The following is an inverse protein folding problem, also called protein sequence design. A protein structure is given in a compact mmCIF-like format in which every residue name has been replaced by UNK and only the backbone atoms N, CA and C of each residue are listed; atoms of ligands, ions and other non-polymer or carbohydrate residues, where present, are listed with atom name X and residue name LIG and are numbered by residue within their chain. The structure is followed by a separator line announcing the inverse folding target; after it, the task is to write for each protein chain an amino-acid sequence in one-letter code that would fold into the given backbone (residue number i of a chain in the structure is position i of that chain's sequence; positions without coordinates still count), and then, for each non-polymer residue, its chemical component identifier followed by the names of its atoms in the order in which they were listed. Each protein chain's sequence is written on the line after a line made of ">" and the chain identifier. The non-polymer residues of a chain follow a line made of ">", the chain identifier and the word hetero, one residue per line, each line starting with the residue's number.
data_IF_396598129805
#
_entry.id   IF_396598129805
#
_cell.length_a   1.000
_cell.length_b   1.000
_cell.length_c   1.000
_cell.angle_alpha   90.00
_cell.angle_beta   90.00
_cell.angle_gamma   90.00
#
_symmetry.space_group_name_H-M   'P 1'
#
loop_
_entity.id
_entity.type
_entity.pdbx_description
1 polymer ?
#
# COMPACT_ATOMS: atom_id res chain seq x y z
N UNK A 1 -48.43 16.93 -19.19
CA UNK A 1 -47.69 16.00 -18.61
C UNK A 1 -48.25 14.61 -18.38
N UNK A 2 -47.33 13.64 -18.97
CA UNK A 2 -47.52 12.47 -19.41
C UNK A 2 -46.96 11.40 -17.92
N UNK A 3 -46.78 10.31 -17.31
CA UNK A 3 -46.33 9.70 -16.46
C UNK A 3 -46.93 8.46 -16.49
N UNK A 4 -45.48 7.34 -16.91
CA UNK A 4 -45.71 5.96 -16.97
C UNK A 4 -45.74 5.34 -15.18
N UNK A 5 -46.74 4.58 -15.34
CA UNK A 5 -46.34 3.50 -13.64
C UNK A 5 -46.10 2.14 -13.73
N UNK A 6 -45.33 1.25 -13.24
CA UNK A 6 -45.20 0.01 -13.60
C UNK A 6 -45.23 -0.22 -12.50
N UNK A 7 -45.85 -1.44 -12.53
CA UNK A 7 -46.14 -2.11 -11.43
C UNK A 7 -45.08 -3.56 -11.04
N UNK A 8 -44.87 -3.56 -9.54
CA UNK A 8 -43.95 -4.65 -9.14
C UNK A 8 -44.18 -5.25 -8.03
N UNK A 9 -44.01 -6.72 -7.81
CA UNK A 9 -44.51 -7.63 -6.82
C UNK A 9 -43.35 -7.03 -5.71
N UNK A 10 -42.25 -7.18 -6.03
CA UNK A 10 -41.18 -6.62 -5.02
C UNK A 10 -40.11 -5.49 -5.22
N UNK A 11 -39.40 -5.03 -4.13
CA UNK A 11 -38.72 -4.03 -4.14
C UNK A 11 -37.48 -4.39 -4.83
N UNK A 12 -37.11 -5.67 -5.24
CA UNK A 12 -36.08 -6.04 -5.82
C UNK A 12 -36.51 -6.13 -7.72
N UNK A 13 -37.36 -6.66 -7.88
CA UNK A 13 -37.78 -6.12 -9.11
C UNK A 13 -38.66 -4.97 -9.49
N UNK A 14 -38.61 -3.86 -8.90
CA UNK A 14 -38.85 -2.65 -8.96
C UNK A 14 -37.73 -1.90 -9.20
N UNK A 15 -36.83 -2.19 -8.49
CA UNK A 15 -35.39 -1.72 -8.93
C UNK A 15 -34.65 -2.35 -10.17
N UNK A 16 -34.88 -3.98 -10.90
CA UNK A 16 -34.43 -4.48 -12.01
C UNK A 16 -35.50 -3.64 -13.14
N UNK A 17 -37.13 -2.82 -13.26
CA UNK A 17 -37.68 -2.50 -14.11
C UNK A 17 -36.86 -0.74 -13.97
N UNK A 18 -37.10 -0.49 -12.16
CA UNK A 18 -36.00 0.87 -12.53
C UNK A 18 -34.76 0.88 -13.20
N UNK A 19 -33.79 0.16 -13.11
CA UNK A 19 -32.46 0.04 -13.96
C UNK A 19 -32.92 -0.37 -15.21
N UNK A 20 -33.46 -0.86 -15.74
CA UNK A 20 -33.53 -1.62 -17.53
C UNK A 20 -34.13 -0.26 -17.46
N UNK A 21 -35.08 1.11 -17.24
CA UNK A 21 -35.42 2.46 -17.93
C UNK A 21 -34.60 3.17 -17.72
N UNK A 22 -33.66 3.10 -16.78
CA UNK A 22 -32.44 4.22 -16.40
C UNK A 22 -31.42 3.93 -17.49
N UNK A 23 -31.04 2.46 -17.90
CA UNK A 23 -30.28 1.91 -18.72
C UNK A 23 -30.96 2.50 -19.94
N UNK A 24 -32.46 2.42 -20.54
CA UNK A 24 -33.00 2.87 -22.28
C UNK A 24 -32.66 4.41 -22.32
N UNK A 25 -32.10 5.37 -21.22
CA UNK A 25 -32.58 6.94 -21.57
C UNK A 25 -32.00 7.69 -20.10
N UNK A 26 -31.90 7.07 -18.96
CA UNK A 26 -31.70 7.82 -17.97
C UNK A 26 -30.40 8.00 -17.11
N UNK A 27 -29.41 7.15 -18.04
CA UNK A 27 -27.94 7.22 -17.51
C UNK A 27 -27.25 8.42 -17.24
N UNK A 28 -26.59 8.24 -15.62
CA UNK A 28 -25.61 9.46 -15.27
C UNK A 28 -26.78 10.46 -14.86
N UNK A 29 -28.00 10.63 -15.16
CA UNK A 29 -28.54 12.12 -14.78
C UNK A 29 -28.96 11.82 -13.15
N UNK A 30 -30.37 11.55 -12.83
CA UNK A 30 -31.00 11.67 -11.38
C UNK A 30 -31.97 10.57 -11.53
N UNK A 31 -31.90 9.26 -10.03
CA UNK A 31 -33.28 8.86 -9.66
C UNK A 31 -33.33 9.27 -8.13
N UNK A 32 -34.69 8.84 -8.31
CA UNK A 32 -35.52 9.13 -7.01
C UNK A 32 -36.28 7.69 -6.34
N UNK A 33 -36.27 7.66 -5.04
CA UNK A 33 -36.38 6.94 -4.06
C UNK A 33 -37.50 7.50 -3.16
N UNK A 34 -38.58 6.82 -3.09
CA UNK A 34 -39.43 7.57 -1.96
C UNK A 34 -39.46 5.85 -0.95
N UNK A 35 -39.04 6.46 0.20
CA UNK A 35 -38.89 5.30 1.62
C UNK A 35 -38.53 5.53 2.95
N UNK A 36 -39.08 4.86 3.94
CA UNK A 36 -38.61 5.65 5.33
C UNK A 36 -36.96 5.61 5.22
N UNK A 37 -36.54 6.44 5.70
CA UNK A 37 -35.04 6.71 5.47
C UNK A 37 -34.55 6.16 7.17
N UNK A 38 -35.44 6.06 8.04
CA UNK A 38 -34.96 5.94 9.43
C UNK A 38 -35.07 3.79 9.40
N UNK A 39 -36.43 3.20 8.69
CA UNK A 39 -36.55 1.79 9.10
C UNK A 39 -36.06 1.49 7.20
N UNK A 40 -35.42 2.04 6.57
CA UNK A 40 -35.05 1.02 5.54
C UNK A 40 -33.87 1.88 4.90
N UNK A 41 -32.98 1.96 5.52
CA UNK A 41 -31.72 2.33 4.71
C UNK A 41 -31.05 0.96 3.74
N UNK A 42 -30.90 -0.51 4.23
CA UNK A 42 -31.01 -1.06 2.99
C UNK A 42 -31.54 -1.22 2.04
N UNK A 43 -32.82 -0.47 2.16
CA UNK A 43 -33.01 -0.10 0.39
C UNK A 43 -32.59 1.03 -0.48
N UNK A 44 -32.26 2.31 0.20
CA UNK A 44 -31.24 3.58 0.16
C UNK A 44 -29.94 2.76 -0.24
N UNK A 45 -29.37 1.85 0.04
CA UNK A 45 -27.85 1.59 0.12
C UNK A 45 -28.28 0.60 -1.25
N UNK A 46 -29.04 -0.25 -1.41
CA UNK A 46 -29.40 -1.11 -2.43
C UNK A 46 -30.27 -0.31 -3.87
N UNK A 47 -30.68 0.66 -3.33
CA UNK A 47 -31.34 1.96 -4.17
C UNK A 47 -29.97 2.63 -5.27
N UNK A 48 -29.18 3.30 -4.23
CA UNK A 48 -27.92 3.91 -4.53
C UNK A 48 -26.87 3.42 -5.42
N UNK A 49 -26.31 1.35 -4.86
CA UNK A 49 -25.49 1.12 -5.28
C UNK A 49 -25.73 0.65 -6.98
N UNK A 50 -27.33 0.83 -7.40
CA UNK A 50 -27.41 -0.48 -7.91
C UNK A 50 -28.21 1.05 -9.76
N UNK A 51 -28.49 2.21 -9.08
CA UNK A 51 -28.83 3.20 -10.10
C UNK A 51 -27.61 3.67 -10.54
N UNK A 52 -27.39 3.41 -12.09
CA UNK A 52 -26.35 4.54 -12.61
C UNK A 52 -26.28 5.80 -12.73
N UNK A 53 -26.97 6.50 -11.75
CA UNK A 53 -27.38 7.95 -12.10
C UNK A 53 -26.00 9.05 -11.20
N UNK A 54 -25.98 10.07 -11.83
CA UNK A 54 -25.07 10.80 -11.22
C UNK A 54 -25.72 11.62 -9.28
N UNK A 55 -27.10 11.36 -9.37
CA UNK A 55 -27.54 11.75 -7.94
C UNK A 55 -28.85 10.76 -8.21
N UNK A 56 -28.81 9.92 -6.71
CA UNK A 56 -29.66 9.55 -5.65
C UNK A 56 -30.15 10.50 -5.14
N UNK A 57 -31.93 10.73 -4.94
CA UNK A 57 -32.82 11.35 -3.99
C UNK A 57 -33.48 10.88 -3.49
N UNK A 58 -33.95 10.74 -2.01
CA UNK A 58 -34.40 10.50 -1.20
C UNK A 58 -35.53 10.96 -0.79
N UNK A 59 -36.87 10.99 -0.95
CA UNK A 59 -38.35 11.63 -0.30
C UNK A 59 -37.94 13.06 -0.69
N UNK A 60 -37.79 13.22 -2.34
CA UNK A 60 -37.95 14.45 -3.11
C UNK A 60 -38.40 14.67 -4.19
N UNK A 61 -39.34 15.55 -4.37
CA UNK A 61 -39.50 15.52 -6.38
C UNK A 61 -38.10 15.64 -7.14
N UNK A 62 -37.95 15.15 -7.92
CA UNK A 62 -36.82 14.70 -9.07
C UNK A 62 -36.68 16.37 -9.34
N UNK A 63 -37.47 17.08 -9.67
CA UNK A 63 -37.07 18.03 -10.61
C UNK A 63 -36.18 19.32 -9.58
N UNK A 64 -36.58 19.50 -8.13
CA UNK A 64 -36.27 20.38 -7.25
C UNK A 64 -35.23 19.88 -6.38
N UNK A 65 -35.56 18.50 -6.47
CA UNK A 65 -34.37 17.90 -5.32
C UNK A 65 -33.25 17.90 -5.68
N UNK A 66 -32.99 17.34 -7.43
CA UNK A 66 -31.81 17.73 -7.91
C UNK A 66 -31.00 18.72 -8.47
N UNK A 67 -31.93 19.87 -8.37
CA UNK A 67 -31.04 21.19 -8.33
C UNK A 67 -30.42 21.33 -7.20
N UNK A 68 -30.96 20.51 -6.18
CA UNK A 68 -30.13 21.48 -4.71
C UNK A 68 -30.60 22.47 -4.23
N UNK A 69 -29.84 22.64 -3.15
CA UNK A 69 -30.61 23.69 -2.09
C UNK A 69 -31.55 24.03 -1.62
N UNK A 70 -32.85 23.33 -2.31
CA UNK A 70 -33.84 23.54 -1.57
C UNK A 70 -34.90 22.43 -0.61
N UNK A 71 -34.42 21.43 -1.19
CA UNK A 71 -34.82 20.11 -0.73
C UNK A 71 -33.30 19.69 0.65
N UNK A 72 -32.45 19.80 0.34
CA UNK A 72 -31.05 19.20 1.08
C UNK A 72 -29.97 20.10 0.78
N UNK A 73 -29.10 20.14 1.21
CA UNK A 73 -27.75 21.30 1.52
C UNK A 73 -26.80 20.56 1.03
N UNK A 74 -26.72 19.37 0.57
CA UNK A 74 -25.92 18.11 -0.09
C UNK A 74 -25.34 18.74 -1.68
N UNK A 75 -26.29 18.81 -2.14
CA UNK A 75 -25.93 19.37 -4.03
C UNK A 75 -26.40 20.77 -4.18
N UNK A 76 -24.81 20.96 -4.54
CA UNK A 76 -24.74 22.33 -4.63
C UNK A 76 -25.77 23.65 -5.94
N UNK A 77 -26.60 24.44 -5.67
CA UNK A 77 -27.99 24.82 -6.48
C UNK A 77 -27.19 24.56 -7.99
N UNK A 78 -28.03 23.74 -8.91
CA UNK A 78 -27.76 24.19 -10.59
C UNK A 78 -29.24 23.98 -11.33
N UNK A 79 -29.04 24.38 -12.35
CA UNK A 79 -30.13 24.22 -13.46
C UNK A 79 -29.39 23.20 -14.47
N UNK A 80 -27.55 23.18 -14.43
CA UNK A 80 -26.55 22.57 -15.72
C UNK A 80 -26.56 21.18 -14.34
N UNK A 81 -27.04 19.68 -15.03
CA UNK A 81 -26.96 18.96 -14.20
C UNK A 81 -26.05 17.98 -14.99
N UNK A 82 -24.44 17.61 -14.51
CA UNK A 82 -23.41 16.59 -15.35
C UNK A 82 -24.18 15.61 -15.19
N UNK A 83 -24.20 14.61 -16.56
CA UNK A 83 -24.55 13.16 -16.04
C UNK A 83 -23.50 12.24 -16.38
N UNK A 84 -21.75 12.97 -16.10
CA UNK A 84 -20.88 11.85 -15.78
C UNK A 84 -20.44 10.98 -17.01
N UNK A 85 -19.69 10.31 -16.87
CA UNK A 85 -18.86 9.56 -18.26
C UNK A 85 -20.22 8.43 -18.94
N UNK A 86 -21.36 8.13 -17.51
CA UNK A 86 -22.17 7.37 -18.32
C UNK A 86 -23.41 8.16 -19.24
N UNK A 87 -23.77 9.61 -19.14
CA UNK A 87 -24.27 10.43 -19.78
C UNK A 87 -23.61 10.89 -20.91
N UNK A 88 -22.12 10.63 -21.29
CA UNK A 88 -21.60 11.45 -21.96
C UNK A 88 -20.61 12.69 -22.11
N UNK A 89 -20.44 12.85 -20.92
CA UNK A 89 -19.84 14.22 -20.18
C UNK A 89 -19.20 13.58 -18.83
N UNK A 90 -17.85 14.56 -18.69
CA UNK A 90 -17.12 14.61 -17.74
C UNK A 90 -17.39 15.34 -16.33
N UNK A 91 -18.63 15.42 -16.45
CA UNK A 91 -18.94 16.07 -14.86
C UNK A 91 -20.12 15.37 -14.44
N UNK A 92 -19.71 14.71 -12.97
CA UNK A 92 -20.60 14.19 -12.72
C UNK A 92 -21.82 14.50 -11.17
N UNK A 93 -21.36 16.21 -11.86
CA UNK A 93 -21.87 16.86 -10.53
C UNK A 93 -22.73 17.73 -10.89
N UNK A 94 -23.59 19.18 -10.27
CA UNK A 94 -24.00 19.98 -10.30
C UNK A 94 -23.15 21.12 -10.95
N UNK A 95 -23.57 21.97 -12.16
CA UNK A 95 -22.52 22.67 -12.39
C UNK A 95 -22.36 23.83 -12.19
N UNK A 96 -21.33 24.01 -11.26
CA UNK A 96 -21.18 25.90 -10.70
C UNK A 96 -20.14 26.34 -11.59
N UNK A 97 -20.03 27.56 -11.02
CA UNK A 97 -18.91 28.92 -11.02
C UNK A 97 -17.53 27.98 -11.06
N UNK A 98 -17.16 26.63 -10.11
CA UNK A 98 -15.81 26.05 -10.54
C UNK A 98 -15.33 25.56 -11.68
N UNK A 99 -17.01 24.89 -12.47
CA UNK A 99 -16.20 24.50 -13.85
C UNK A 99 -15.91 25.43 -14.93
N UNK A 100 -15.99 26.74 -14.43
CA UNK A 100 -16.15 28.09 -15.51
C UNK A 100 -14.87 28.37 -15.43
N UNK A 101 -13.53 28.12 -14.50
CA UNK A 101 -12.70 28.71 -13.84
C UNK A 101 -11.74 28.19 -14.79
N UNK A 102 -10.38 29.11 -15.57
CA UNK A 102 -9.11 28.60 -15.42
C UNK A 102 -8.45 28.74 -14.24
N UNK A 103 -8.21 27.68 -13.29
CA UNK A 103 -6.79 27.83 -12.92
C UNK A 103 -5.89 27.52 -13.34
N UNK A 104 -4.58 28.53 -13.36
CA UNK A 104 -3.14 28.50 -13.83
C UNK A 104 -2.71 28.24 -12.91
N UNK A 105 -1.67 27.02 -13.07
CA UNK A 105 -0.26 26.62 -11.60
C UNK A 105 0.77 27.29 -12.64
N UNK A 106 1.32 27.61 -12.17
CA UNK A 106 2.90 28.36 -12.04
C UNK A 106 3.87 27.66 -11.03
N UNK A 107 4.63 27.02 -11.50
CA UNK A 107 5.50 25.79 -10.53
C UNK A 107 6.68 26.45 -11.38
N UNK A 108 7.79 26.47 -10.33
CA UNK A 108 9.38 26.92 -10.55
C UNK A 108 9.92 26.02 -10.23
N UNK A 109 10.96 25.80 -10.52
CA UNK A 109 12.35 24.55 -10.35
C UNK A 109 12.56 24.68 -8.75
N UNK A 110 12.28 23.61 -8.47
CA UNK A 110 12.86 23.33 -6.75
C UNK A 110 14.19 22.47 -6.89
N UNK A 111 15.20 22.73 -5.70
CA UNK A 111 16.09 21.48 -5.49
C UNK A 111 15.09 20.67 -4.78
N UNK A 112 15.40 19.45 -5.13
CA UNK A 112 15.12 18.33 -4.57
C UNK A 112 15.79 17.95 -3.38
N UNK A 113 14.68 17.48 -1.50
CA UNK A 113 15.26 17.45 -0.74
C UNK A 113 16.38 15.74 -1.37
N UNK A 114 17.01 16.26 -0.49
CA UNK A 114 18.66 15.43 -0.36
C UNK A 114 18.62 14.85 1.18
N UNK A 115 19.23 13.62 1.26
CA UNK A 115 19.32 13.34 2.59
C UNK A 115 20.55 12.33 2.89
N UNK A 116 21.34 12.29 3.26
CA UNK A 116 22.40 11.60 4.02
C UNK A 116 21.78 10.70 5.06
N UNK A 117 21.79 9.50 5.34
CA UNK A 117 21.07 8.85 5.79
C UNK A 117 22.09 7.45 5.88
N UNK A 118 22.77 7.25 7.12
CA UNK A 118 23.65 6.29 7.07
C UNK A 118 23.69 5.68 8.25
N UNK A 119 23.94 4.15 8.98
CA UNK A 119 24.01 3.37 10.13
C UNK A 119 24.01 4.25 11.25
N UNK A 120 23.44 4.19 12.25
CA UNK A 120 23.51 5.10 13.63
C UNK A 120 25.09 4.61 13.99
N UNK A 121 25.88 3.63 14.11
CA UNK A 121 27.11 3.25 14.40
C UNK A 121 27.74 2.51 13.79
N UNK A 122 28.98 3.30 13.21
CA UNK A 122 29.67 2.86 12.13
C UNK A 122 31.39 3.02 13.10
N UNK A 123 32.06 1.71 12.84
CA UNK A 123 33.57 1.87 13.96
C UNK A 123 34.36 1.51 12.45
N UNK A 124 35.75 1.92 12.80
CA UNK A 124 36.78 1.95 11.91
C UNK A 124 38.33 2.12 12.38
N UNK A 125 39.20 1.59 12.05
CA UNK A 125 40.19 1.32 12.64
C UNK A 125 40.70 -0.01 13.02
N UNK A 126 42.05 -0.69 12.77
CA UNK A 126 42.80 -1.91 13.05
C UNK A 126 42.10 -2.39 14.60
N UNK A 127 41.28 -3.61 14.83
CA UNK A 127 41.30 -3.98 15.67
C UNK A 127 39.56 -3.76 16.52
N UNK A 128 39.35 -2.57 16.23
CA UNK A 128 38.02 -2.21 16.64
C UNK A 128 36.67 -3.46 16.52
N UNK A 129 36.66 -4.80 15.44
CA UNK A 129 35.70 -5.39 15.58
C UNK A 129 35.61 -6.00 17.31
N UNK A 130 36.56 -6.57 18.37
CA UNK A 130 36.22 -7.09 19.11
C UNK A 130 35.50 -6.18 19.96
N UNK A 131 35.51 -4.24 20.09
CA UNK A 131 34.76 -3.70 20.99
C UNK A 131 33.62 -3.57 20.15
N UNK A 132 33.43 -3.23 19.43
CA UNK A 132 31.73 -3.25 18.36
C UNK A 132 31.31 -4.49 18.80
N UNK A 133 31.64 -5.57 19.21
CA UNK A 133 30.83 -7.05 19.42
C UNK A 133 30.88 -7.49 20.68
N UNK A 134 31.43 -5.82 21.43
CA UNK A 134 31.08 -6.32 22.97
C UNK A 134 29.77 -5.53 23.28
N UNK A 135 29.45 -4.35 22.24
CA UNK A 135 28.27 -3.49 22.56
C UNK A 135 26.70 -4.60 22.38
N UNK A 136 27.17 -5.70 21.85
CA UNK A 136 25.74 -6.51 21.77
C UNK A 136 25.66 -7.18 22.82
N UNK A 137 27.00 -7.51 23.92
CA UNK A 137 25.85 -7.89 25.08
C UNK A 137 24.89 -6.83 25.88
N UNK A 138 25.56 -5.40 25.80
CA UNK A 138 24.89 -4.20 26.28
C UNK A 138 23.54 -4.03 25.69
N UNK A 139 23.45 -4.29 24.57
CA UNK A 139 22.24 -4.53 23.54
C UNK A 139 21.31 -5.70 24.18
N UNK A 140 21.45 -6.69 24.82
CA UNK A 140 20.91 -7.34 25.72
C UNK A 140 21.11 -8.77 24.59
N UNK A 141 21.71 -8.78 23.31
CA UNK A 141 21.54 -9.53 22.36
C UNK A 141 22.33 -11.19 22.75
N UNK A 142 21.66 -12.43 22.27
CA UNK A 142 21.93 -13.44 22.85
C UNK A 142 22.64 -14.58 21.55
N UNK A 143 21.34 -14.31 20.53
CA UNK A 143 21.73 -15.48 19.07
C UNK A 143 21.80 -14.78 18.17
N UNK A 144 23.06 -14.63 17.57
CA UNK A 144 23.78 -14.40 16.48
C UNK A 144 24.04 -15.60 15.45
N UNK A 145 23.25 -15.00 14.27
CA UNK A 145 23.36 -16.00 13.16
C UNK A 145 24.59 -15.22 12.22
N UNK A 146 25.49 -15.84 11.67
CA UNK A 146 26.94 -15.32 11.36
C UNK A 146 26.78 -15.50 9.68
N UNK A 147 26.22 -14.76 9.20
CA UNK A 147 27.00 -15.14 7.23
C UNK A 147 27.97 -14.80 6.49
N UNK A 148 28.84 -15.73 6.17
CA UNK A 148 29.99 -15.50 5.54
C UNK A 148 30.15 -16.40 3.83
N UNK A 149 30.77 -16.66 2.91
CA UNK A 149 31.39 -17.15 2.11
C UNK A 149 32.34 -18.07 2.63
N UNK A 150 32.19 -19.19 2.07
CA UNK A 150 33.02 -20.44 1.97
C UNK A 150 34.82 -20.00 2.06
N UNK A 151 35.17 -19.15 1.88
CA UNK A 151 36.77 -18.78 1.43
C UNK A 151 37.01 -18.66 2.97
N UNK A 152 36.56 -17.46 3.46
CA UNK A 152 36.67 -16.34 4.62
C UNK A 152 36.56 -17.78 6.01
N UNK A 153 35.27 -18.60 6.02
CA UNK A 153 35.33 -19.55 6.70
C UNK A 153 37.12 -20.45 6.83
N UNK A 154 36.68 -21.15 5.51
CA UNK A 154 37.87 -21.64 5.39
C UNK A 154 39.63 -21.39 6.15
N UNK A 155 39.81 -20.36 5.92
CA UNK A 155 40.34 -19.57 6.32
C UNK A 155 40.80 -19.20 7.53
N UNK A 156 39.48 -19.46 8.77
CA UNK A 156 39.36 -19.14 10.11
C UNK A 156 39.74 -17.33 10.52
N UNK A 157 38.89 -17.04 9.12
CA UNK A 157 38.68 -15.62 10.02
C UNK A 157 37.57 -14.99 10.45
N UNK A 158 36.55 -16.09 10.48
CA UNK A 158 35.80 -15.80 11.56
C UNK A 158 36.02 -16.10 12.93
N UNK A 159 36.87 -17.20 13.33
CA UNK A 159 37.34 -17.14 14.58
C UNK A 159 38.05 -16.38 15.77
N UNK A 160 38.40 -14.72 15.34
CA UNK A 160 38.20 -13.95 16.57
C UNK A 160 37.01 -13.17 16.93
N UNK A 161 35.82 -13.51 15.63
CA UNK A 161 34.23 -13.00 15.76
C UNK A 161 33.79 -14.11 16.85
N UNK A 162 34.03 -15.57 16.51
CA UNK A 162 33.08 -16.39 16.98
C UNK A 162 33.47 -16.54 18.88
N UNK A 163 34.99 -15.91 18.96
CA UNK A 163 35.76 -16.62 20.35
C UNK A 163 35.32 -15.02 20.94
N UNK A 164 34.44 -13.73 20.42
CA UNK A 164 33.65 -12.57 21.12
C UNK A 164 32.78 -12.88 21.42
N UNK A 165 31.90 -13.18 20.10
CA UNK A 165 30.72 -13.58 20.99
C UNK A 165 30.41 -14.60 21.90
N UNK A 166 31.24 -15.78 21.81
CA UNK A 166 31.45 -16.65 23.33
C UNK A 166 31.70 -16.39 24.40
N UNK A 167 32.07 -15.22 24.26
CA UNK A 167 32.92 -14.76 25.52
C UNK A 167 31.86 -13.96 25.94
N UNK A 168 30.76 -13.27 25.36
CA UNK A 168 29.90 -12.47 25.24
C UNK A 168 28.21 -13.56 25.99
N UNK A 169 28.72 -14.50 25.99
CA UNK A 169 27.44 -15.47 26.04
C UNK A 169 26.48 -15.90 25.01
N UNK A 170 26.70 -15.94 23.88
CA UNK A 170 25.78 -15.56 22.49
C UNK A 170 26.02 -17.37 22.34
N UNK A 171 24.54 -17.78 21.88
CA UNK A 171 24.54 -18.83 20.94
C UNK A 171 25.25 -18.66 19.35
N UNK A 172 25.66 -18.91 18.66
CA UNK A 172 25.99 -19.02 17.61
C UNK A 172 25.39 -19.72 16.00
N UNK A 173 25.09 -18.99 15.21
CA UNK A 173 25.01 -20.09 13.74
C UNK A 173 25.65 -19.06 12.93
N UNK A 174 26.31 -20.32 11.99
CA UNK A 174 27.47 -19.95 11.07
C UNK A 174 26.60 -20.31 9.80
N UNK A 175 26.55 -19.26 8.57
CA UNK A 175 25.70 -20.33 7.53
C UNK A 175 26.89 -18.83 6.43
N UNK A 176 27.97 -20.17 5.76
CA UNK A 176 28.79 -19.89 4.93
C UNK A 176 28.95 -20.54 3.80
N UNK A 177 27.56 -20.63 3.18
CA UNK A 177 27.08 -21.57 2.09
C UNK A 177 26.92 -19.45 0.49
N UNK A 178 27.25 -18.40 0.72
CA UNK A 178 27.56 -17.36 0.28
C UNK A 178 28.48 -17.56 -0.89
N UNK A 179 27.50 -17.80 -1.92
CA UNK A 179 28.66 -17.39 -3.57
C UNK A 179 29.05 -16.28 -3.89
N UNK A 180 29.96 -15.82 -4.51
CA UNK A 180 29.64 -14.54 -5.16
C UNK A 180 28.56 -14.65 -6.15
N UNK A 181 28.10 -13.36 -5.95
CA UNK A 181 26.24 -12.83 -6.83
C UNK A 181 25.53 -13.71 -6.05
N UNK A 182 25.13 -13.42 -4.68
CA UNK A 182 24.06 -14.68 -4.21
C UNK A 182 22.84 -14.79 -5.18
N UNK A 183 22.27 -15.90 -5.32
CA UNK A 183 21.04 -15.85 -5.57
C UNK A 183 19.92 -16.12 -4.88
N UNK A 184 18.52 -15.95 -4.75
CA UNK A 184 17.70 -15.88 -4.31
C UNK A 184 17.61 -17.38 -3.36
N UNK A 185 17.66 -18.24 -3.89
CA UNK A 185 18.16 -19.55 -3.41
C UNK A 185 19.19 -19.88 -2.22
N UNK A 186 19.70 -18.83 -2.30
CA UNK A 186 20.91 -19.05 -1.32
C UNK A 186 20.55 -17.87 -0.01
N UNK A 187 19.50 -17.30 -0.14
CA UNK A 187 19.11 -16.29 0.42
C UNK A 187 17.72 -17.03 1.42
N UNK A 188 17.27 -17.34 0.45
CA UNK A 188 16.28 -18.63 0.80
C UNK A 188 16.67 -20.06 2.06
N UNK A 189 17.49 -20.63 1.93
CA UNK A 189 18.11 -21.49 2.85
C UNK A 189 18.50 -20.72 3.81
N UNK A 190 19.58 -19.73 3.79
CA UNK A 190 19.47 -18.78 5.00
C UNK A 190 18.21 -18.34 5.65
N UNK A 191 17.39 -17.70 5.23
CA UNK A 191 16.43 -17.66 6.03
C UNK A 191 15.52 -18.47 6.66
N UNK A 192 15.72 -20.32 5.62
CA UNK A 192 15.31 -21.15 6.72
C UNK A 192 15.79 -21.60 8.02
N UNK A 193 17.24 -21.30 7.99
CA UNK A 193 17.96 -21.60 8.85
C UNK A 193 17.53 -20.71 9.67
N UNK A 194 17.86 -19.49 9.27
CA UNK A 194 17.45 -18.13 10.95
C UNK A 194 16.13 -17.91 11.14
N UNK A 195 14.88 -18.79 10.71
CA UNK A 195 13.74 -19.64 10.92
C UNK A 195 14.07 -20.61 11.87
N UNK A 196 14.61 -21.43 12.09
CA UNK A 196 14.78 -22.57 12.85
C UNK A 196 16.03 -22.19 13.96
N UNK A 197 17.00 -21.30 13.88
CA UNK A 197 17.84 -20.96 14.78
C UNK A 197 16.89 -19.33 15.54
N UNK A 198 16.04 -19.19 15.28
CA UNK A 198 15.52 -17.45 15.89
C UNK A 198 16.79 -16.56 16.44
N UNK A 199 17.63 -16.16 15.64
CA UNK A 199 18.40 -14.82 15.79
C UNK A 199 18.15 -13.77 16.40
N UNK A 200 18.58 -13.70 16.95
CA UNK A 200 18.20 -12.11 17.67
C UNK A 200 19.34 -10.64 16.78
N UNK A 201 20.42 -10.92 16.09
CA UNK A 201 20.96 -10.33 15.57
C UNK A 201 21.77 -11.15 14.19
N UNK A 202 21.47 -10.50 13.82
CA UNK A 202 22.48 -11.09 12.38
C UNK A 202 23.98 -10.44 12.09
N UNK A 203 24.91 -11.14 11.53
CA UNK A 203 26.54 -10.36 11.29
C UNK A 203 26.48 -10.62 10.06
N UNK A 204 27.03 -10.09 9.32
CA UNK A 204 27.68 -10.51 7.83
C UNK A 204 28.92 -10.12 7.87
N UNK A 205 29.89 -11.08 8.00
CA UNK A 205 31.67 -10.79 7.61
C UNK A 205 31.67 -11.53 6.10
N UNK A 206 32.47 -10.26 5.43
CA UNK A 206 32.68 -10.86 3.89
C UNK A 206 32.51 -8.87 3.29
N UNK A 207 32.56 -9.44 1.76
CA UNK A 207 32.30 -8.06 1.28
C UNK A 207 31.08 -7.91 0.71
N UNK A 208 30.94 -7.28 -0.74
CA UNK A 208 28.98 -6.97 -1.08
C UNK A 208 28.69 -8.32 -1.09
N UNK A 209 28.80 -10.02 -1.21
CA UNK A 209 28.04 -10.81 -1.58
C UNK A 209 27.49 -11.27 -0.23
N UNK A 210 28.34 -11.30 0.83
CA UNK A 210 27.81 -11.90 2.24
C UNK A 210 26.95 -10.97 2.86
N UNK A 211 27.49 -9.58 2.35
CA UNK A 211 26.57 -8.55 2.83
C UNK A 211 25.12 -8.34 2.19
N UNK A 212 25.23 -8.56 1.30
CA UNK A 212 23.69 -8.08 0.18
C UNK A 212 22.96 -9.45 0.58
N UNK A 213 23.63 -10.44 0.56
CA UNK A 213 22.68 -11.98 0.95
C UNK A 213 21.98 -11.94 2.18
N UNK A 214 22.96 -11.47 3.54
CA UNK A 214 22.43 -11.41 5.08
C UNK A 214 21.13 -10.31 4.69
N UNK A 215 21.31 -9.00 4.20
CA UNK A 215 20.45 -7.96 4.30
C UNK A 215 18.81 -8.53 3.72
N UNK A 216 19.26 -9.26 2.49
CA UNK A 216 18.12 -10.28 2.01
C UNK A 216 17.81 -11.02 2.90
N UNK A 217 18.61 -12.06 3.69
CA UNK A 217 18.28 -12.55 4.54
C UNK A 217 17.42 -12.48 5.37
N UNK A 218 17.81 -11.06 6.22
CA UNK A 218 16.74 -10.08 7.42
C UNK A 218 15.85 -9.85 6.67
N UNK A 219 15.48 -9.61 5.70
CA UNK A 219 14.10 -9.03 5.16
C UNK A 219 12.94 -10.09 4.90
N UNK A 220 14.00 -11.56 4.85
CA UNK A 220 12.89 -12.71 4.34
C UNK A 220 12.42 -13.47 5.72
N UNK A 221 13.40 -13.11 6.75
CA UNK A 221 13.47 -13.77 7.44
C UNK A 221 12.23 -12.73 9.07
N UNK A 222 12.24 -11.69 8.71
CA UNK A 222 11.28 -10.48 9.71
C UNK A 222 9.84 -10.72 8.77
N UNK A 223 10.15 -10.95 7.69
CA UNK A 223 8.39 -10.29 6.42
C UNK A 223 8.73 -11.70 5.79
N UNK A 224 8.39 -12.77 5.99
CA UNK A 224 8.45 -13.61 5.05
C UNK A 224 7.02 -14.00 3.76
N UNK A 225 6.16 -13.03 4.43
CA UNK A 225 5.49 -12.61 2.89
C UNK A 225 6.01 -11.39 2.11
N UNK A 226 6.73 -11.17 1.78
CA UNK A 226 7.66 -10.39 0.99
C UNK A 226 7.80 -10.92 -0.43
N UNK A 227 7.33 -11.10 -1.04
CA UNK A 227 7.91 -11.65 -2.57
C UNK A 227 9.10 -10.73 -3.02
N UNK A 228 10.30 -11.54 -3.02
CA UNK A 228 10.94 -10.82 -3.68
C UNK A 228 11.46 -10.22 -5.17
N UNK A 229 10.44 -10.31 -5.90
CA UNK A 229 10.40 -9.46 -7.07
C UNK A 229 9.84 -8.12 -6.94
N UNK A 230 9.28 -8.05 -5.44
CA UNK A 230 8.47 -6.40 -5.28
C UNK A 230 9.78 -5.87 -4.89
N UNK A 231 10.64 -6.72 -4.00
CA UNK A 231 11.79 -5.90 -3.60
C UNK A 231 13.10 -5.34 -4.89
N UNK A 232 13.11 -6.34 -5.87
CA UNK A 232 14.21 -6.44 -6.86
C UNK A 232 13.46 -5.05 -7.38
N UNK A 233 12.12 -4.81 -7.77
CA UNK A 233 11.99 -3.60 -8.32
C UNK A 233 12.89 -2.39 -8.55
N UNK A 234 13.28 -1.61 -9.61
CA UNK A 234 14.08 -1.03 -9.83
C UNK A 234 13.05 0.34 -9.44
N UNK A 235 13.17 1.03 -8.78
CA UNK A 235 12.16 2.38 -8.31
C UNK A 235 12.30 2.98 -9.76
N UNK A 236 10.83 3.09 -9.72
CA UNK A 236 10.56 3.98 -11.22
C UNK A 236 10.79 4.86 -10.37
N UNK A 237 11.88 5.16 -10.67
CA UNK A 237 12.57 6.88 -9.89
C UNK A 237 12.84 7.49 -11.74
N UNK A 238 11.28 8.18 -11.71
CA UNK A 238 11.70 9.23 -13.32
C UNK A 238 12.68 10.38 -13.39
N UNK A 239 13.43 10.73 -12.25
CA UNK A 239 14.80 11.09 -12.18
C UNK A 239 16.08 10.19 -12.62
N UNK A 240 15.50 8.81 -12.96
CA UNK A 240 16.62 8.27 -13.31
C UNK A 240 16.22 7.45 -14.83
#
# INVERSE_FOLDING_TARGET
>A
PMLAMYKAGSFDEALDKAEALVELGGFGHTSVLYTDQVKSRDRIEKFGERMKTGRTIVNMPASQGAIGDIYNFKLPPSLTLGCGSWGGNSISENVGVKHLINIKSVAERRENMLWFRVPEKIYFKFGCTAEALRELKTMGKKRAFVVTDRALYKMGFLNPIVKTLEKNGMAIKIFSDVEPDPTLEVARKGAEEMNSFKPDTIIAVGGGSPMDAAKIMWIMYEHPEVRFEDLAMRFMDIRK
#
